data_IF_791081684377
#
_entry.id   IF_791081684377
#
_cell.length_a   1.000
_cell.length_b   1.000
_cell.length_c   1.000
_cell.angle_alpha   90.00
_cell.angle_beta   90.00
_cell.angle_gamma   90.00
#
_symmetry.space_group_name_H-M   'P 1'
#
loop_
_entity.id
_entity.type
_entity.pdbx_description
1 polymer ?
#
# COMPACT_ATOMS: atom_id res chain seq x y z
N UNK A 1 -33.27 66.46 -60.11
CA UNK A 1 -32.67 64.66 -59.76
C UNK A 1 -31.28 64.61 -59.64
N UNK A 2 -30.98 63.77 -58.53
CA UNK A 2 -31.04 63.21 -57.44
C UNK A 2 -30.10 62.63 -57.14
N UNK A 3 -30.15 62.36 -55.61
CA UNK A 3 -28.83 61.58 -54.95
C UNK A 3 -27.42 62.23 -55.01
N UNK A 4 -26.88 62.67 -53.98
CA UNK A 4 -25.81 62.52 -53.73
C UNK A 4 -25.40 62.79 -52.21
N UNK A 5 -26.44 62.62 -51.51
CA UNK A 5 -26.17 63.12 -49.57
C UNK A 5 -26.06 61.71 -48.94
N UNK A 6 -26.65 61.02 -49.75
CA UNK A 6 -26.96 59.74 -48.81
C UNK A 6 -25.80 58.85 -48.07
N UNK A 7 -24.74 58.73 -49.25
CA UNK A 7 -23.31 58.05 -48.82
C UNK A 7 -22.40 58.06 -48.01
N UNK A 8 -22.16 59.64 -47.71
CA UNK A 8 -21.91 60.26 -46.43
C UNK A 8 -21.42 60.17 -45.23
N UNK A 9 -23.07 59.79 -44.92
CA UNK A 9 -23.97 59.80 -43.65
C UNK A 9 -23.46 58.43 -42.75
N UNK A 10 -23.69 56.96 -43.97
CA UNK A 10 -23.69 55.77 -43.29
C UNK A 10 -22.23 55.78 -43.12
N UNK A 11 -21.42 55.82 -43.62
CA UNK A 11 -19.69 55.71 -43.87
C UNK A 11 -19.32 56.04 -42.26
N UNK A 12 -20.19 57.18 -41.62
CA UNK A 12 -19.61 57.68 -40.24
C UNK A 12 -20.11 56.52 -39.61
N UNK A 13 -20.85 56.70 -39.38
CA UNK A 13 -21.61 55.49 -38.22
C UNK A 13 -21.07 53.55 -38.17
N UNK A 14 -20.80 53.75 -39.32
CA UNK A 14 -19.65 52.70 -39.70
C UNK A 14 -17.99 52.12 -38.66
N UNK A 15 -17.90 53.75 -39.07
CA UNK A 15 -16.12 53.75 -38.46
C UNK A 15 -16.53 54.18 -36.54
N UNK A 16 -17.71 54.69 -35.89
CA UNK A 16 -17.72 54.92 -34.84
C UNK A 16 -18.61 53.62 -34.36
N UNK A 17 -18.90 52.48 -34.76
CA UNK A 17 -19.46 51.28 -34.16
C UNK A 17 -18.23 50.60 -34.18
N UNK A 18 -17.03 50.56 -34.77
CA UNK A 18 -15.88 49.67 -34.56
C UNK A 18 -14.93 50.24 -33.95
N UNK A 19 -14.99 51.12 -33.36
CA UNK A 19 -14.22 51.46 -32.37
C UNK A 19 -14.73 51.41 -31.18
N UNK A 20 -16.35 51.15 -30.61
CA UNK A 20 -17.02 50.84 -29.77
C UNK A 20 -16.44 49.18 -29.05
N UNK A 21 -16.42 48.78 -30.19
CA UNK A 21 -16.09 47.09 -30.58
C UNK A 21 -14.54 46.63 -29.68
N UNK A 22 -13.49 47.61 -29.76
CA UNK A 22 -12.49 47.47 -29.50
C UNK A 22 -11.88 47.30 -27.72
N UNK A 23 -13.02 48.03 -27.52
CA UNK A 23 -12.78 48.63 -25.86
C UNK A 23 -13.51 47.69 -24.76
N UNK A 24 -14.49 46.70 -25.38
CA UNK A 24 -15.33 45.77 -25.16
C UNK A 24 -14.50 44.32 -24.45
N UNK A 25 -13.50 43.99 -24.88
CA UNK A 25 -12.94 43.76 -24.26
C UNK A 25 -11.95 43.96 -23.24
N UNK A 26 -12.16 43.87 -22.10
CA UNK A 26 -11.71 44.15 -20.59
C UNK A 26 -11.17 42.25 -20.28
N UNK A 27 -10.68 41.72 -20.70
CA UNK A 27 -10.18 40.24 -20.76
C UNK A 27 -10.44 40.51 -18.85
N UNK A 28 -11.54 39.94 -18.01
CA UNK A 28 -11.44 40.11 -17.02
C UNK A 28 -10.85 38.53 -16.43
N UNK A 29 -9.76 38.54 -15.90
CA UNK A 29 -8.73 37.23 -15.45
C UNK A 29 -9.68 37.26 -13.89
N UNK A 30 -11.32 36.09 -13.84
CA UNK A 30 -11.47 36.07 -13.15
C UNK A 30 -10.42 34.58 -12.54
N UNK A 31 -9.57 35.31 -11.68
CA UNK A 31 -9.08 34.18 -10.49
C UNK A 31 -9.84 33.39 -10.38
N UNK A 32 -9.58 32.23 -10.98
CA UNK A 32 -10.17 30.59 -10.15
C UNK A 32 -9.25 30.75 -8.87
N UNK A 33 -10.11 31.14 -7.62
CA UNK A 33 -9.49 30.38 -6.38
C UNK A 33 -9.82 29.19 -6.04
N UNK A 34 -9.04 28.77 -7.12
CA UNK A 34 -8.88 26.99 -6.69
C UNK A 34 -8.40 27.21 -5.26
N UNK A 35 -8.91 26.62 -4.46
CA UNK A 35 -9.18 26.67 -2.66
C UNK A 35 -7.52 26.00 -2.90
N UNK A 36 -6.70 26.65 -1.83
CA UNK A 36 -5.39 26.66 -1.48
C UNK A 36 -5.18 25.06 -1.05
N UNK A 37 -4.20 24.06 -1.29
CA UNK A 37 -4.51 23.03 -0.45
C UNK A 37 -3.87 23.17 1.26
N UNK A 38 -4.55 23.33 2.02
CA UNK A 38 -4.16 23.49 3.18
C UNK A 38 -2.97 21.84 3.82
N UNK A 39 -3.02 20.78 2.89
CA UNK A 39 -2.00 20.22 3.41
C UNK A 39 -0.95 20.30 2.51
N UNK A 40 0.59 20.50 2.82
CA UNK A 40 1.05 20.61 1.82
C UNK A 40 1.77 19.38 1.80
N UNK A 41 2.49 18.41 2.98
CA UNK A 41 2.80 17.01 3.08
C UNK A 41 3.30 16.10 4.34
N UNK A 42 3.09 14.99 4.38
CA UNK A 42 2.50 14.40 5.23
C UNK A 42 3.60 13.04 4.83
N UNK A 43 4.65 12.91 5.67
CA UNK A 43 5.73 12.27 6.01
C UNK A 43 5.76 11.10 6.92
N UNK A 44 6.47 9.90 6.96
CA UNK A 44 6.89 9.06 8.08
C UNK A 44 8.14 8.37 7.88
N UNK A 45 8.89 7.72 8.60
CA UNK A 45 10.07 7.23 8.48
C UNK A 45 9.68 5.52 8.87
N UNK A 46 9.96 5.02 7.47
CA UNK A 46 10.95 3.78 7.52
C UNK A 46 11.82 3.23 7.76
N UNK A 47 12.44 3.07 8.87
CA UNK A 47 14.16 2.58 8.62
C UNK A 47 14.73 4.06 9.16
N UNK A 48 15.53 3.75 7.62
CA UNK A 48 16.23 4.72 7.70
C UNK A 48 15.75 5.76 6.59
N UNK A 49 14.79 5.57 5.81
CA UNK A 49 13.87 6.14 4.88
C UNK A 49 12.77 6.97 5.19
N UNK A 50 12.91 8.14 4.48
CA UNK A 50 11.64 9.14 4.32
C UNK A 50 10.46 8.86 3.32
N UNK A 51 9.30 8.28 4.00
CA UNK A 51 8.24 7.93 2.89
C UNK A 51 7.29 9.36 2.87
N UNK A 52 7.60 10.23 1.62
CA UNK A 52 6.19 11.18 1.22
C UNK A 52 4.86 10.42 0.90
N UNK A 53 3.82 10.48 1.58
CA UNK A 53 2.51 10.19 1.15
C UNK A 53 2.16 10.65 0.14
N UNK A 54 1.40 9.83 -1.05
CA UNK A 54 0.56 10.49 -1.97
C UNK A 54 -1.04 10.74 -1.04
N UNK A 55 -0.98 12.47 -1.34
CA UNK A 55 -2.30 12.71 -1.18
C UNK A 55 -3.05 12.79 -2.51
N UNK A 56 -4.37 11.66 -1.97
CA UNK A 56 -5.29 11.62 -3.32
C UNK A 56 -6.94 11.82 -2.88
N UNK A 57 -7.36 12.56 -3.27
CA UNK A 57 -9.34 12.85 -2.90
C UNK A 57 -9.12 12.97 -0.66
N UNK A 58 -9.77 12.06 0.10
CA UNK A 58 -9.33 12.17 1.37
C UNK A 58 -8.04 11.31 1.94
N UNK A 59 -7.44 10.95 1.51
CA UNK A 59 -6.39 9.24 1.26
C UNK A 59 -5.15 9.91 1.98
N UNK A 60 -4.84 9.84 2.21
CA UNK A 60 -2.76 9.99 2.51
C UNK A 60 -2.65 8.13 2.18
N UNK A 61 -2.02 8.26 0.53
CA UNK A 61 -1.09 6.78 0.56
C UNK A 61 0.03 6.79 0.91
N UNK A 62 0.47 5.62 1.55
CA UNK A 62 1.53 5.89 1.99
C UNK A 62 1.80 4.11 1.58
N UNK A 63 3.31 3.99 0.77
CA UNK A 63 4.17 2.39 0.07
C UNK A 63 5.13 1.95 1.71
N UNK A 64 4.40 0.94 1.95
CA UNK A 64 5.38 0.56 2.96
C UNK A 64 6.37 -0.37 1.96
N UNK A 65 7.64 0.05 2.30
CA UNK A 65 9.38 -0.91 1.41
C UNK A 65 9.09 -2.11 2.12
N UNK A 66 9.63 -2.76 1.59
CA UNK A 66 10.40 -4.05 1.40
C UNK A 66 11.70 -3.83 2.05
N UNK A 67 12.20 -4.36 3.26
CA UNK A 67 12.00 -5.77 3.87
C UNK A 67 11.80 -5.02 5.39
N UNK A 68 11.13 -3.75 5.40
CA UNK A 68 11.44 -2.95 6.62
C UNK A 68 9.67 -3.39 7.15
N UNK A 69 10.15 -3.96 8.59
CA UNK A 69 8.76 -4.83 9.24
C UNK A 69 8.50 -3.39 9.78
N UNK A 70 6.86 -3.32 9.64
CA UNK A 70 5.71 -2.68 9.94
C UNK A 70 5.59 -2.61 11.31
N UNK A 71 5.75 -1.25 12.13
CA UNK A 71 5.66 -0.97 13.57
C UNK A 71 4.09 -0.92 13.75
N UNK A 72 4.28 -1.14 14.69
CA UNK A 72 2.68 -0.54 15.25
C UNK A 72 2.11 1.04 15.34
N UNK A 73 3.02 1.84 15.31
CA UNK A 73 3.23 3.15 15.60
C UNK A 73 3.75 4.19 14.69
N UNK A 74 3.25 5.01 14.07
CA UNK A 74 4.00 6.04 13.57
C UNK A 74 4.43 7.60 13.88
N UNK A 75 5.22 8.44 13.72
CA UNK A 75 4.72 9.68 14.45
C UNK A 75 5.15 10.68 13.00
N UNK A 76 4.34 11.02 12.25
CA UNK A 76 4.35 11.79 10.92
C UNK A 76 4.42 12.71 11.02
N UNK A 77 5.86 13.30 9.95
CA UNK A 77 5.83 15.00 9.83
C UNK A 77 5.08 15.58 8.82
N UNK A 78 3.94 17.02 9.44
CA UNK A 78 2.70 17.05 8.62
C UNK A 78 3.29 18.59 8.54
N UNK A 79 3.37 19.09 7.21
CA UNK A 79 3.27 20.52 7.04
C UNK A 79 2.01 21.18 6.28
N UNK A 80 1.69 21.94 7.00
CA UNK A 80 0.54 22.79 6.70
C UNK A 80 0.32 24.06 5.73
N UNK A 81 -0.65 24.51 5.48
CA UNK A 81 -0.74 26.29 5.08
C UNK A 81 -1.08 26.98 6.32
N UNK A 82 -0.09 28.01 6.17
CA UNK A 82 -0.47 28.93 7.87
C UNK A 82 -1.84 29.40 8.07
N UNK A 83 -2.25 29.19 9.44
CA UNK A 83 -3.36 29.56 9.88
C UNK A 83 -4.18 28.00 10.25
N UNK A 84 -3.61 27.04 9.31
CA UNK A 84 -4.17 25.88 9.24
C UNK A 84 -3.68 24.72 10.68
N UNK A 85 -4.69 23.43 11.02
CA UNK A 85 -4.14 22.94 12.03
C UNK A 85 -4.80 21.70 11.82
N UNK A 86 -4.14 20.36 11.92
CA UNK A 86 -4.48 19.04 11.95
C UNK A 86 -4.26 18.42 13.06
N UNK A 87 -5.48 17.40 13.19
CA UNK A 87 -5.41 16.52 14.58
C UNK A 87 -5.65 14.88 14.02
N UNK A 88 -4.93 14.07 14.55
CA UNK A 88 -3.21 13.83 15.72
C UNK A 88 -2.51 15.29 14.94
N UNK A 89 -1.91 16.25 15.42
CA UNK A 89 -0.90 17.01 15.06
C UNK A 89 0.66 16.48 14.27
N UNK A 90 1.01 16.76 13.85
CA UNK A 90 2.59 16.88 13.42
C UNK A 90 3.42 16.02 15.00
N UNK A 91 3.94 14.95 14.44
CA UNK A 91 4.83 14.31 15.44
C UNK A 91 4.16 13.40 16.31
N UNK A 92 2.95 14.13 16.88
CA UNK A 92 2.07 12.53 17.32
C UNK A 92 1.82 11.03 17.23
N UNK A 93 2.34 10.09 17.87
CA UNK A 93 1.95 9.03 17.92
C UNK A 93 0.51 8.64 17.28
N UNK A 94 0.56 7.80 16.63
CA UNK A 94 -0.69 7.04 15.90
C UNK A 94 -0.72 5.91 15.17
N UNK A 95 -1.63 5.10 15.17
CA UNK A 95 -1.46 3.68 14.96
C UNK A 95 -1.42 4.00 13.31
N UNK A 96 -0.08 2.33 13.21
CA UNK A 96 -0.07 2.28 11.19
C UNK A 96 -0.86 1.42 10.71
N UNK A 97 -2.15 1.66 10.84
CA UNK A 97 -3.32 1.05 10.11
C UNK A 97 -3.80 2.09 9.04
N UNK A 98 -4.54 1.10 8.10
CA UNK A 98 -6.06 1.90 7.08
C UNK A 98 -6.50 2.67 7.78
N UNK A 99 -7.16 3.64 7.79
CA UNK A 99 -8.42 4.19 8.43
C UNK A 99 -8.00 4.90 9.52
N UNK A 100 -6.13 5.23 9.93
CA UNK A 100 -6.43 6.42 10.84
C UNK A 100 -6.45 7.31 10.68
N UNK A 101 -7.63 8.47 10.93
CA UNK A 101 -8.22 9.62 10.97
C UNK A 101 -7.29 10.62 11.07
N UNK A 102 -7.11 11.54 9.90
CA UNK A 102 -6.60 13.06 10.57
C UNK A 102 -8.17 14.18 9.87
N UNK A 103 -7.80 14.94 11.08
CA UNK A 103 -9.58 16.23 10.76
C UNK A 103 -8.18 17.67 10.57
N UNK A 104 -8.16 17.75 9.32
CA UNK A 104 -7.54 19.19 8.99
C UNK A 104 -8.81 20.42 9.20
N UNK A 105 -8.52 21.60 9.80
CA UNK A 105 -8.81 22.35 10.04
C UNK A 105 -8.54 23.84 9.24
N UNK A 106 -8.82 24.35 7.98
CA UNK A 106 -8.56 25.64 8.07
C UNK A 106 -8.54 26.73 8.36
N UNK A 107 -7.98 27.97 8.28
CA UNK A 107 -7.92 29.14 8.50
C UNK A 107 -9.41 29.99 8.42
N UNK A 108 -10.34 29.43 7.78
CA UNK A 108 -11.84 29.76 7.52
C UNK A 108 -12.31 28.81 8.54
N UNK A 109 -12.03 28.23 9.45
CA UNK A 109 -12.80 27.43 10.71
C UNK A 109 -13.38 25.95 9.55
N UNK A 110 -13.30 25.70 8.23
CA UNK A 110 -13.54 24.85 7.10
C UNK A 110 -12.68 23.59 7.39
N UNK A 111 -13.28 22.25 7.88
CA UNK A 111 -13.28 21.09 8.09
C UNK A 111 -12.92 20.22 6.91
N UNK A 112 -11.56 19.21 6.64
CA UNK A 112 -11.64 18.78 6.06
C UNK A 112 -11.19 17.42 6.76
N UNK A 113 -11.67 15.49 6.21
CA UNK A 113 -10.65 14.66 6.64
C UNK A 113 -9.93 13.87 6.04
N UNK A 114 -9.03 13.45 6.35
CA UNK A 114 -8.17 12.50 5.96
C UNK A 114 -8.04 10.94 6.51
N UNK A 115 -8.11 10.15 5.67
CA UNK A 115 -7.49 8.90 5.99
C UNK A 115 -6.36 8.15 5.51
N UNK A 116 -5.15 7.80 6.88
CA UNK A 116 -4.49 6.62 6.26
C UNK A 116 -4.36 5.53 5.35
N UNK A 117 -3.65 5.39 4.31
CA UNK A 117 -4.06 4.18 3.31
C UNK A 117 -2.75 3.72 3.21
N UNK A 118 -2.81 2.68 4.40
CA UNK A 118 -1.19 1.95 4.17
C UNK A 118 -1.63 0.77 2.37
N UNK A 119 -0.58 0.71 2.29
CA UNK A 119 -0.17 0.07 1.01
C UNK A 119 1.05 -0.47 1.63
N UNK A 120 1.08 -1.84 1.78
CA UNK A 120 2.06 -2.73 1.84
C UNK A 120 2.84 -3.26 1.13
N UNK A 121 4.13 -2.51 0.30
CA UNK A 121 4.50 -3.04 -1.38
C UNK A 121 5.48 -4.04 -1.02
N UNK A 122 5.01 -5.20 -0.42
CA UNK A 122 6.07 -6.37 -0.09
C UNK A 122 5.67 -7.21 -1.63
N UNK A 123 7.07 -8.04 -1.93
CA UNK A 123 6.99 -8.65 -3.02
C UNK A 123 6.22 -9.83 -2.75
N UNK A 124 5.30 -10.38 -3.10
CA UNK A 124 5.31 -12.08 -3.00
C UNK A 124 6.00 -12.73 -2.57
N UNK A 125 6.15 -13.64 -1.47
CA UNK A 125 6.73 -14.78 -1.32
C UNK A 125 6.93 -15.65 -2.13
N UNK A 126 8.49 -16.17 -2.61
CA UNK A 126 8.94 -17.21 -3.61
C UNK A 126 9.37 -18.27 -2.93
N UNK A 127 9.64 -19.09 -4.05
CA UNK A 127 10.85 -20.04 -3.71
C UNK A 127 11.48 -20.24 -5.12
N UNK A 128 12.60 -20.26 -5.03
CA UNK A 128 13.87 -20.67 -6.13
C UNK A 128 13.78 -22.06 -6.36
N UNK A 129 13.08 -22.60 -6.98
CA UNK A 129 13.30 -24.07 -7.67
C UNK A 129 12.49 -25.15 -7.21
N UNK A 130 11.60 -25.22 -6.19
CA UNK A 130 10.60 -26.24 -5.33
C UNK A 130 9.85 -26.97 -6.13
N UNK A 131 10.33 -27.99 -7.29
CA UNK A 131 8.94 -28.65 -7.89
C UNK A 131 9.37 -30.33 -7.57
N UNK A 132 9.69 -30.58 -6.52
CA UNK A 132 9.76 -31.78 -5.81
C UNK A 132 9.42 -32.49 -4.99
N UNK A 133 9.50 -34.00 -4.90
CA UNK A 133 8.85 -34.54 -3.50
C UNK A 133 9.75 -35.22 -3.33
N UNK A 134 9.63 -35.59 -1.65
CA UNK A 134 10.81 -35.82 -0.94
C UNK A 134 9.87 -36.88 0.25
N UNK A 135 10.78 -37.38 0.40
CA UNK A 135 10.18 -38.27 2.06
C UNK A 135 10.76 -38.01 3.31
N UNK A 136 9.86 -38.01 4.02
CA UNK A 136 10.66 -37.75 5.37
C UNK A 136 9.75 -38.58 6.69
N UNK A 137 10.46 -39.16 7.47
CA UNK A 137 10.19 -39.52 8.85
C UNK A 137 9.10 -38.48 9.93
N UNK A 138 8.59 -39.01 10.81
CA UNK A 138 8.23 -37.94 11.84
C UNK A 138 9.25 -37.64 13.36
N UNK A 139 8.75 -36.27 13.24
CA UNK A 139 10.54 -36.08 14.28
C UNK A 139 11.30 -35.77 13.46
N UNK A 140 11.52 -35.59 11.96
CA UNK A 140 12.67 -35.10 11.22
C UNK A 140 12.37 -33.62 10.56
N UNK A 141 13.46 -33.09 11.27
CA UNK A 141 13.72 -31.48 10.23
C UNK A 141 13.28 -31.37 8.80
N UNK A 142 12.49 -31.11 8.65
CA UNK A 142 11.87 -30.45 7.26
C UNK A 142 12.98 -29.03 6.93
N UNK A 143 13.37 -29.52 5.91
CA UNK A 143 14.58 -27.86 5.44
C UNK A 143 13.93 -27.11 4.19
N UNK A 144 13.26 -25.94 4.06
CA UNK A 144 13.32 -25.68 2.94
C UNK A 144 14.34 -24.21 2.67
N UNK A 145 15.35 -24.44 1.36
CA UNK A 145 15.89 -23.20 1.34
C UNK A 145 15.41 -22.68 0.09
N UNK A 146 16.11 -21.59 -0.32
CA UNK A 146 15.79 -20.84 -1.34
C UNK A 146 15.23 -19.66 -1.74
N UNK A 147 14.46 -19.61 -0.39
CA UNK A 147 13.38 -18.57 -0.07
C UNK A 147 13.83 -16.99 -0.61
N UNK A 148 12.77 -16.49 -0.98
CA UNK A 148 12.55 -14.92 -1.93
C UNK A 148 11.59 -14.08 -1.06
N UNK A 149 11.79 -12.80 -0.59
CA UNK A 149 11.05 -12.16 -0.04
C UNK A 149 10.47 -12.35 1.32
N UNK A 150 11.52 -13.15 2.06
CA UNK A 150 11.15 -13.53 3.30
C UNK A 150 11.84 -13.44 4.67
N UNK A 151 11.25 -13.07 5.93
CA UNK A 151 11.92 -12.32 6.98
C UNK A 151 12.27 -13.08 7.50
N UNK A 152 13.39 -13.18 8.23
CA UNK A 152 14.06 -14.43 9.69
C UNK A 152 13.98 -13.80 10.30
N UNK A 153 12.20 -13.75 10.94
CA UNK A 153 12.01 -13.43 12.45
C UNK A 153 11.06 -14.63 12.80
N UNK A 154 10.93 -15.51 13.93
CA UNK A 154 10.05 -16.63 13.98
C UNK A 154 8.57 -15.89 14.76
N UNK A 155 8.80 -14.41 15.83
CA UNK A 155 7.75 -14.36 15.54
C UNK A 155 6.67 -13.94 14.44
N UNK A 156 6.96 -14.00 13.96
CA UNK A 156 6.29 -13.12 12.37
C UNK A 156 6.34 -14.36 11.13
N UNK A 157 6.59 -15.58 11.75
CA UNK A 157 6.42 -16.72 10.70
C UNK A 157 5.97 -18.07 11.56
N UNK A 158 5.21 -18.65 10.49
CA UNK A 158 4.74 -19.96 10.80
C UNK A 158 4.63 -20.86 9.78
N UNK A 159 4.68 -21.85 9.81
CA UNK A 159 5.22 -23.20 8.92
C UNK A 159 4.37 -24.02 9.10
N UNK A 160 3.64 -25.00 8.29
CA UNK A 160 2.56 -25.99 8.93
C UNK A 160 2.59 -26.99 7.69
N UNK A 161 2.35 -28.04 7.76
CA UNK A 161 2.11 -29.14 6.60
C UNK A 161 0.10 -29.22 7.07
N UNK A 162 -0.19 -28.70 5.50
CA UNK A 162 -1.36 -28.90 5.00
C UNK A 162 -1.84 -30.76 3.91
N UNK A 163 -2.67 -31.55 4.68
CA UNK A 163 -3.02 -32.48 4.03
C UNK A 163 -3.94 -32.67 3.00
N UNK A 164 -2.67 -33.28 1.73
CA UNK A 164 -3.77 -33.64 0.97
C UNK A 164 -4.84 -34.42 0.90
N UNK A 165 -5.37 -34.86 2.00
CA UNK A 165 -6.99 -35.82 1.60
C UNK A 165 -8.24 -34.74 2.19
N UNK A 166 -7.69 -34.45 3.80
CA UNK A 166 -8.64 -33.65 4.25
C UNK A 166 -8.49 -32.17 4.17
N UNK A 167 -7.67 -31.17 4.31
CA UNK A 167 -7.25 -30.20 4.11
C UNK A 167 -6.41 -29.71 5.15
N UNK A 168 -6.45 -31.07 6.62
CA UNK A 168 -6.28 -30.27 7.78
C UNK A 168 -4.44 -29.92 7.91
N UNK A 169 -4.31 -28.47 8.50
CA UNK A 169 -3.42 -27.89 9.12
C UNK A 169 -2.77 -28.33 10.14
N UNK A 170 -1.60 -28.96 10.21
CA UNK A 170 -0.79 -28.85 11.11
C UNK A 170 0.47 -28.30 11.28
N UNK A 171 1.02 -27.74 12.55
CA UNK A 171 1.73 -26.62 12.58
C UNK A 171 3.13 -27.41 12.94
N UNK A 172 4.14 -27.00 12.29
CA UNK A 172 5.68 -27.12 12.68
C UNK A 172 6.15 -26.11 13.55
N UNK A 173 6.74 -27.19 14.36
CA UNK A 173 8.05 -26.26 15.68
C UNK A 173 9.30 -25.61 14.40
N UNK A 174 8.95 -24.43 14.48
CA UNK A 174 10.38 -23.25 13.85
C UNK A 174 11.47 -23.65 14.56
N UNK A 175 12.58 -24.47 14.09
CA UNK A 175 14.01 -24.55 14.70
C UNK A 175 15.39 -23.81 14.15
N UNK A 176 15.10 -23.76 12.80
CA UNK A 176 16.29 -22.96 12.27
C UNK A 176 15.15 -21.44 10.87
N UNK A 177 15.78 -20.43 11.15
CA UNK A 177 15.09 -19.47 10.28
C UNK A 177 16.24 -18.27 9.94
N UNK A 178 16.26 -18.29 8.68
CA UNK A 178 16.93 -17.14 8.31
C UNK A 178 16.40 -16.41 7.15
N UNK A 179 16.40 -15.80 6.40
CA UNK A 179 16.04 -14.55 5.22
C UNK A 179 16.17 -15.36 4.17
N UNK A 180 16.98 -17.16 4.17
CA UNK A 180 16.78 -17.64 2.83
C UNK A 180 16.11 -18.92 3.04
N UNK A 181 16.17 -19.72 4.65
CA UNK A 181 15.64 -21.33 4.48
C UNK A 181 15.73 -21.03 5.82
N UNK A 182 14.23 -22.22 6.07
CA UNK A 182 13.21 -22.48 7.39
C UNK A 182 13.26 -23.53 7.38
N UNK A 183 13.25 -24.27 8.57
CA UNK A 183 13.67 -25.39 8.84
C UNK A 183 12.74 -25.47 9.88
N UNK A 184 11.73 -26.52 9.96
CA UNK A 184 10.64 -27.13 10.87
C UNK A 184 10.69 -28.58 11.34
N UNK A 185 10.06 -28.89 12.63
CA UNK A 185 10.42 -30.18 12.41
C UNK A 185 8.85 -31.11 12.48
N UNK A 186 9.17 -32.03 12.19
CA UNK A 186 7.92 -32.93 11.68
C UNK A 186 7.20 -33.30 13.06
N UNK A 187 5.85 -33.50 13.78
CA UNK A 187 5.21 -33.83 14.61
C UNK A 187 4.95 -35.30 15.19
N UNK A 188 6.03 -35.87 16.00
CA UNK A 188 5.74 -37.17 16.48
C UNK A 188 4.88 -38.00 16.26
N UNK A 189 3.22 -37.15 16.39
CA UNK A 189 2.04 -37.92 16.21
C UNK A 189 1.34 -37.05 15.05
N UNK A 190 2.21 -37.27 13.86
CA UNK A 190 1.86 -36.75 12.31
C UNK A 190 1.11 -37.82 12.01
N UNK A 191 -0.94 -37.49 11.91
CA UNK A 191 -1.65 -38.62 11.25
C UNK A 191 -1.03 -39.22 9.67
N UNK A 192 -1.28 -40.20 9.83
CA UNK A 192 -0.80 -40.88 8.70
C UNK A 192 -2.75 -41.42 8.48
N UNK A 193 -3.52 -41.44 7.25
CA UNK A 193 -4.53 -41.34 7.02
C UNK A 193 -4.89 -43.03 6.40
N UNK A 194 -4.08 -43.58 6.37
CA UNK A 194 -4.07 -44.87 5.38
C UNK A 194 -2.69 -45.58 5.36
N UNK A 195 -2.59 -46.84 5.04
CA UNK A 195 -1.60 -47.64 4.96
C UNK A 195 -0.60 -47.20 4.24
N UNK A 196 -0.34 -45.61 3.51
CA UNK A 196 0.45 -45.03 3.25
C UNK A 196 -0.10 -43.49 3.22
N UNK A 197 0.93 -42.83 3.33
CA UNK A 197 0.65 -41.22 2.98
C UNK A 197 0.49 -40.26 1.58
N UNK A 198 -0.65 -40.16 1.57
CA UNK A 198 -0.89 -39.43 0.14
C UNK A 198 -0.44 -38.02 -0.08
N UNK A 199 0.63 -37.49 1.36
CA UNK A 199 1.15 -36.62 0.93
C UNK A 199 0.65 -35.44 1.48
N UNK A 200 1.44 -34.35 1.80
CA UNK A 200 1.12 -33.13 2.39
C UNK A 200 2.13 -31.89 1.48
N UNK A 201 1.78 -30.42 1.71
CA UNK A 201 2.19 -29.59 1.06
C UNK A 201 2.81 -28.37 2.29
N UNK A 202 3.71 -27.87 1.82
CA UNK A 202 3.99 -26.76 3.02
C UNK A 202 2.96 -25.61 2.92
N UNK A 203 2.94 -24.77 3.75
CA UNK A 203 2.23 -23.64 4.16
C UNK A 203 2.99 -22.87 4.64
N UNK A 204 3.47 -21.73 4.20
CA UNK A 204 4.43 -20.79 5.12
C UNK A 204 3.37 -19.04 5.03
N UNK A 205 3.47 -18.95 6.24
CA UNK A 205 3.16 -17.63 6.58
C UNK A 205 3.94 -16.67 7.26
N UNK A 206 4.64 -15.67 6.62
CA UNK A 206 5.53 -14.72 7.09
C UNK A 206 5.11 -13.45 6.68
N UNK A 207 5.52 -12.73 8.03
CA UNK A 207 4.58 -11.49 8.09
C UNK A 207 3.57 -10.66 7.47
N UNK A 208 2.01 -11.71 7.70
CA UNK A 208 1.39 -11.87 6.87
C UNK A 208 0.71 -12.22 5.56
N UNK A 209 2.27 -12.98 4.65
CA UNK A 209 1.80 -12.95 3.61
C UNK A 209 1.99 -14.38 3.70
N UNK A 210 1.11 -15.22 2.75
CA UNK A 210 0.81 -16.53 2.90
C UNK A 210 1.55 -17.51 1.43
N UNK A 211 2.28 -18.35 1.50
CA UNK A 211 2.95 -19.09 0.45
C UNK A 211 2.72 -20.70 0.56
N UNK A 212 2.21 -21.38 -0.38
CA UNK A 212 1.52 -22.53 -0.41
C UNK A 212 1.85 -23.51 -1.68
N UNK A 213 3.28 -24.26 -1.25
CA UNK A 213 4.22 -24.77 -2.18
C UNK A 213 3.50 -26.13 -2.50
N UNK A 214 1.71 -25.91 -3.18
CA UNK A 214 1.64 -27.52 -3.70
C UNK A 214 2.09 -28.43 -4.39
N UNK A 215 3.36 -27.81 -5.09
CA UNK A 215 3.81 -28.51 -6.24
C UNK A 215 5.10 -29.53 -5.49
N UNK A 216 5.71 -29.23 -3.85
CA UNK A 216 6.56 -29.42 -3.52
C UNK A 216 5.73 -30.55 -2.22
N UNK A 217 5.71 -32.09 -2.85
CA UNK A 217 4.54 -33.03 -1.76
C UNK A 217 5.49 -33.92 -0.93
N UNK A 218 5.54 -33.76 0.22
CA UNK A 218 5.87 -34.61 1.17
C UNK A 218 5.23 -35.80 1.53
N UNK A 219 5.85 -36.71 1.61
CA UNK A 219 5.45 -38.29 1.66
C UNK A 219 5.78 -38.48 3.49
N UNK A 220 5.39 -39.11 4.43
CA UNK A 220 5.76 -39.43 5.83
C UNK A 220 5.85 -40.78 4.93
N UNK A 221 7.00 -41.22 5.52
CA UNK A 221 7.06 -42.64 5.71
C UNK A 221 7.16 -43.28 7.20
N UNK A 222 7.23 -44.62 7.57
CA UNK A 222 7.17 -45.32 8.72
C UNK A 222 9.27 -45.22 8.64
#
# INVERSE_FOLDING_TARGET
MHNYSYRWRLASCFIACLFVALMACKKETEYRNEPVQALHSFSITAGETILEAAIKDDSLVVYWPWPVLLPETISPVISLAAGASISPASGTAVPLTTGTRYTLKKEDGSEQVYYLKLVNNWPALDTRYIKNTVNSGRGERLNLSGLRYFIGDKEKTSMSLISRINGEETPLNIETITDRTIGGRLPQTLPIDTDYDQGHWVKLVNAGRTLEMKEYIIYIVY
#
